data_IF_330284484145
#
_entry.id   IF_330284484145
#
_cell.length_a   1.000
_cell.length_b   1.000
_cell.length_c   1.000
_cell.angle_alpha   90.00
_cell.angle_beta   90.00
_cell.angle_gamma   90.00
#
_symmetry.space_group_name_H-M   'P 1'
#
loop_
_entity.id
_entity.type
_entity.pdbx_description
1 polymer ?
#
# COMPACT_ATOMS: atom_id res chain seq x y z
N UNK A 1 17.33 39.46 14.70
CA UNK A 1 17.52 38.21 15.56
C UNK A 1 18.43 38.31 17.00
N UNK A 2 18.17 38.10 17.68
CA UNK A 2 19.09 38.27 18.92
C UNK A 2 20.06 36.97 19.39
N UNK A 3 21.31 36.99 19.17
CA UNK A 3 21.90 35.66 19.30
C UNK A 3 22.92 35.29 20.17
N UNK A 4 22.90 34.33 21.22
CA UNK A 4 23.74 34.40 22.30
C UNK A 4 25.14 33.06 22.48
N UNK A 5 26.25 33.09 22.72
CA UNK A 5 27.23 32.57 22.43
C UNK A 5 27.82 32.30 23.88
N UNK A 6 26.54 32.53 24.98
CA UNK A 6 27.07 32.15 26.29
C UNK A 6 27.84 33.06 27.19
N UNK A 7 28.44 33.84 26.48
CA UNK A 7 28.73 35.68 27.59
C UNK A 7 28.23 36.72 26.63
N UNK A 8 27.96 37.20 25.36
CA UNK A 8 27.64 38.17 24.83
C UNK A 8 26.29 38.07 23.90
N UNK A 9 25.90 38.81 23.76
CA UNK A 9 24.39 39.15 22.53
C UNK A 9 24.54 40.23 21.64
N UNK A 10 24.10 39.64 20.49
CA UNK A 10 24.60 40.14 19.05
C UNK A 10 23.31 40.27 18.84
N UNK A 11 22.82 41.46 18.12
CA UNK A 11 21.58 41.57 17.15
C UNK A 11 21.72 41.32 15.43
N UNK A 12 21.90 39.89 15.05
CA UNK A 12 21.67 39.71 13.44
C UNK A 12 20.25 40.10 12.86
N UNK A 13 20.53 40.66 11.39
CA UNK A 13 19.59 41.21 10.56
C UNK A 13 20.35 40.44 9.38
N UNK A 14 19.33 39.39 8.34
CA UNK A 14 19.56 38.84 7.70
C UNK A 14 18.30 38.80 6.25
N UNK A 15 18.94 38.88 5.53
CA UNK A 15 17.71 39.36 4.44
C UNK A 15 18.59 38.73 2.81
N UNK A 16 18.06 37.77 2.63
CA UNK A 16 19.04 36.87 1.25
C UNK A 16 20.56 36.87 1.55
N UNK A 17 21.19 37.03 0.74
CA UNK A 17 22.64 37.27 0.75
C UNK A 17 23.17 38.23 1.61
N UNK A 18 22.48 38.84 2.36
CA UNK A 18 23.16 39.97 3.42
C UNK A 18 23.12 39.79 4.72
N UNK A 19 23.94 39.72 5.75
CA UNK A 19 23.83 39.49 6.85
C UNK A 19 24.23 40.83 7.46
N UNK A 20 23.56 41.71 8.38
CA UNK A 20 23.50 43.13 9.19
C UNK A 20 23.91 42.69 10.53
N UNK A 21 25.09 43.03 11.45
CA UNK A 21 25.09 42.84 12.88
C UNK A 21 25.48 44.11 13.28
N UNK A 22 24.22 44.14 14.05
CA UNK A 22 24.27 45.61 15.06
C UNK A 22 24.50 45.85 16.04
N UNK A 23 25.58 46.51 16.21
CA UNK A 23 26.85 46.56 17.55
C UNK A 23 26.22 48.06 18.45
N UNK A 24 25.76 47.50 19.79
CA UNK A 24 25.66 48.35 20.73
C UNK A 24 27.24 48.72 21.19
N UNK A 25 27.31 50.31 22.09
CA UNK A 25 28.32 51.09 22.35
C UNK A 25 29.41 50.38 23.15
N UNK A 26 29.41 49.22 23.73
CA UNK A 26 29.81 48.40 24.66
C UNK A 26 30.77 47.20 24.06
N UNK A 27 30.38 46.96 22.82
CA UNK A 27 30.56 46.18 21.71
C UNK A 27 31.22 46.30 20.28
N UNK A 28 31.98 47.88 20.22
CA UNK A 28 32.66 48.55 19.34
C UNK A 28 33.28 49.14 19.96
N UNK A 29 34.92 49.68 19.68
CA UNK A 29 35.82 50.74 20.09
C UNK A 29 35.57 51.83 19.02
N UNK A 30 35.19 52.20 19.28
CA UNK A 30 34.86 53.59 18.02
C UNK A 30 36.23 54.28 17.69
N UNK A 31 36.97 54.36 18.66
CA UNK A 31 39.09 55.00 18.73
C UNK A 31 39.78 54.09 17.62
N UNK A 32 39.06 52.70 17.12
CA UNK A 32 39.74 51.72 16.30
C UNK A 32 38.89 51.34 15.04
N UNK A 33 37.92 52.33 14.86
CA UNK A 33 37.04 52.12 13.53
C UNK A 33 37.48 51.59 12.31
N UNK A 34 38.58 52.05 12.07
CA UNK A 34 39.27 52.17 10.94
C UNK A 34 40.01 51.01 10.98
N UNK A 35 40.15 50.34 11.46
CA UNK A 35 40.97 48.83 12.21
C UNK A 35 39.63 47.74 11.16
N UNK A 36 38.10 48.34 12.02
CA UNK A 36 36.96 47.16 11.63
C UNK A 36 36.87 47.49 9.86
N UNK A 37 36.87 48.51 9.57
CA UNK A 37 37.03 48.98 7.92
C UNK A 37 37.94 48.43 7.50
N UNK A 38 39.24 47.64 7.44
CA UNK A 38 40.08 47.03 6.91
C UNK A 38 39.44 45.51 6.99
N UNK A 39 38.63 45.24 7.69
CA UNK A 39 38.38 43.48 7.77
C UNK A 39 36.52 43.80 7.34
N UNK A 40 35.63 44.76 7.79
CA UNK A 40 34.26 44.11 7.35
C UNK A 40 33.53 45.82 6.74
N UNK A 41 33.05 45.29 5.99
CA UNK A 41 32.00 46.61 5.41
C UNK A 41 31.18 47.14 6.59
N UNK A 42 31.41 48.57 6.60
CA UNK A 42 30.27 49.07 7.48
C UNK A 42 29.14 49.88 7.16
N UNK A 43 27.97 49.82 7.29
CA UNK A 43 26.95 50.65 6.77
C UNK A 43 26.91 52.10 6.87
N UNK A 44 26.08 52.43 5.77
CA UNK A 44 26.03 54.26 6.18
C UNK A 44 25.27 55.08 7.24
N UNK A 45 23.85 53.81 7.10
CA UNK A 45 22.53 54.06 7.88
C UNK A 45 22.70 53.37 9.38
N UNK A 46 22.81 53.29 10.15
CA UNK A 46 23.24 53.27 11.87
C UNK A 46 22.11 53.74 12.66
N UNK A 47 21.06 52.68 12.48
CA UNK A 47 20.03 53.35 13.92
C UNK A 47 19.87 53.98 15.21
N UNK A 48 19.28 54.59 15.35
CA UNK A 48 20.03 55.71 17.12
C UNK A 48 20.39 54.85 17.82
N UNK A 49 20.19 53.71 17.77
CA UNK A 49 19.98 52.45 19.13
C UNK A 49 21.40 51.71 19.39
N UNK A 50 22.00 52.15 18.29
CA UNK A 50 22.92 51.21 17.85
C UNK A 50 24.45 52.31 17.30
N UNK A 51 25.62 51.96 17.45
CA UNK A 51 26.91 52.69 17.25
C UNK A 51 27.82 52.21 16.08
N UNK A 52 26.96 51.05 15.82
CA UNK A 52 27.62 50.83 14.18
C UNK A 52 26.97 49.25 13.98
N UNK A 53 26.86 49.20 12.50
CA UNK A 53 26.18 48.44 11.86
C UNK A 53 27.11 47.55 10.73
N UNK A 54 27.51 46.62 11.14
CA UNK A 54 28.66 45.78 10.02
C UNK A 54 27.90 44.66 9.17
N UNK A 55 28.35 45.17 7.89
CA UNK A 55 27.64 44.25 6.86
C UNK A 55 28.75 43.19 5.99
N UNK A 56 28.34 41.90 5.85
CA UNK A 56 27.99 41.02 5.18
C UNK A 56 27.75 40.08 4.13
N UNK A 57 28.71 39.76 3.48
CA UNK A 57 27.99 39.20 1.94
C UNK A 57 28.16 37.58 2.30
N UNK A 58 27.13 37.05 2.15
CA UNK A 58 26.97 35.42 2.46
C UNK A 58 26.76 34.70 1.10
N UNK A 59 27.42 34.10 0.45
CA UNK A 59 27.29 33.54 -0.97
C UNK A 59 25.54 33.16 -0.94
N UNK A 60 25.02 32.71 -2.35
CA UNK A 60 23.55 32.70 -2.56
C UNK A 60 23.19 30.41 -2.01
N UNK A 61 24.12 29.96 -1.76
CA UNK A 61 24.21 28.66 -1.70
C UNK A 61 24.99 28.52 -0.52
N UNK A 62 24.81 28.98 0.77
CA UNK A 62 25.29 28.99 1.83
C UNK A 62 24.36 28.90 2.44
N UNK A 63 24.02 27.67 3.46
CA UNK A 63 23.48 27.48 4.37
C UNK A 63 24.16 27.77 5.67
N UNK A 64 22.88 28.13 7.21
CA UNK A 64 23.46 28.34 7.99
C UNK A 64 23.29 27.04 8.81
N UNK A 65 24.01 26.64 9.77
CA UNK A 65 24.66 25.78 10.56
C UNK A 65 23.07 25.03 10.84
N UNK A 66 22.10 26.03 11.78
CA UNK A 66 20.96 25.55 12.09
C UNK A 66 19.76 25.12 11.28
N UNK A 67 20.60 25.73 9.84
CA UNK A 67 19.59 25.14 8.49
C UNK A 67 19.93 23.61 8.26
N UNK A 68 21.16 23.86 7.83
CA UNK A 68 22.01 22.24 7.94
C UNK A 68 21.80 20.85 8.53
N UNK A 69 21.86 21.75 10.09
CA UNK A 69 21.24 20.70 11.29
C UNK A 69 19.65 19.91 10.99
N UNK A 70 18.57 20.96 10.22
CA UNK A 70 17.18 20.60 10.31
C UNK A 70 16.95 19.81 9.44
N UNK A 71 17.72 19.95 8.31
CA UNK A 71 18.13 19.07 6.83
C UNK A 71 18.75 17.61 7.11
N UNK A 72 19.55 17.43 7.88
CA UNK A 72 20.25 16.67 8.04
C UNK A 72 18.79 15.00 9.04
N UNK A 73 18.61 13.88 7.76
CA UNK A 73 17.46 13.42 8.60
C UNK A 73 18.21 11.80 8.81
N UNK A 74 19.45 11.41 8.26
CA UNK A 74 19.73 10.37 8.82
C UNK A 74 20.97 10.45 10.05
N UNK A 75 21.47 10.02 10.85
CA UNK A 75 22.47 9.78 11.74
C UNK A 75 23.59 10.43 11.06
N UNK A 76 24.06 9.62 9.90
CA UNK A 76 25.38 10.25 9.32
C UNK A 76 25.36 11.28 9.01
N UNK A 77 24.19 11.54 7.74
CA UNK A 77 24.41 12.82 7.49
C UNK A 77 24.61 14.06 8.43
N UNK A 78 23.93 13.94 9.97
CA UNK A 78 24.05 14.74 11.01
C UNK A 78 25.64 14.49 11.73
N UNK A 79 26.16 13.48 11.90
CA UNK A 79 27.69 13.09 11.98
C UNK A 79 28.33 14.05 11.03
N UNK A 80 28.46 13.83 9.76
CA UNK A 80 28.87 14.33 8.55
C UNK A 80 29.10 15.80 8.52
N UNK A 81 27.99 16.18 9.14
CA UNK A 81 27.66 17.91 9.51
C UNK A 81 28.87 18.31 10.51
N UNK A 82 28.79 17.62 11.69
CA UNK A 82 29.55 17.73 13.20
C UNK A 82 31.17 17.95 12.99
N UNK A 83 31.43 16.80 11.68
CA UNK A 83 32.92 17.00 11.31
C UNK A 83 33.14 17.90 10.46
N UNK A 84 32.11 18.73 9.82
CA UNK A 84 32.74 19.46 8.85
C UNK A 84 33.04 21.29 9.93
N UNK A 85 32.50 21.40 11.70
CA UNK A 85 33.48 21.67 12.29
C UNK A 85 34.03 22.17 12.91
N UNK A 86 34.81 20.82 12.25
CA UNK A 86 36.66 20.59 12.39
C UNK A 86 37.24 21.84 11.79
N UNK A 87 36.67 22.99 11.00
CA UNK A 87 36.97 23.68 10.43
C UNK A 87 37.39 24.58 11.47
N UNK A 88 36.67 25.00 12.50
CA UNK A 88 36.79 25.81 13.48
C UNK A 88 38.07 25.84 14.17
N UNK A 89 38.79 24.94 14.83
CA UNK A 89 39.86 24.70 15.46
C UNK A 89 41.26 25.76 15.04
N UNK A 90 41.57 25.91 13.66
CA UNK A 90 42.12 27.04 13.41
C UNK A 90 41.88 28.05 13.81
N UNK A 91 40.78 28.65 13.92
CA UNK A 91 40.75 29.85 14.28
C UNK A 91 40.88 30.23 15.77
N UNK A 92 40.68 29.22 16.66
CA UNK A 92 41.47 29.20 18.12
C UNK A 92 42.39 30.48 17.99
N UNK A 93 42.89 31.13 19.66
CA UNK A 93 43.68 31.87 20.01
C UNK A 93 44.09 33.10 18.22
N UNK A 94 43.38 32.93 17.53
CA UNK A 94 43.99 33.96 16.32
C UNK A 94 43.59 35.45 16.61
N UNK A 95 43.38 36.80 16.23
CA UNK A 95 43.24 38.18 16.22
C UNK A 95 41.97 38.16 15.70
N UNK A 96 41.19 37.58 14.72
CA UNK A 96 40.01 37.53 14.94
C UNK A 96 39.61 36.54 15.41
N UNK A 97 38.34 36.55 16.46
CA UNK A 97 37.52 35.73 17.12
C UNK A 97 36.14 35.64 16.75
N UNK A 98 35.74 34.29 17.07
CA UNK A 98 34.77 33.57 15.86
C UNK A 98 33.83 33.64 16.77
N UNK A 99 32.45 34.41 16.44
CA UNK A 99 31.14 34.22 17.56
C UNK A 99 30.44 33.06 17.19
N UNK A 100 31.06 31.92 18.00
CA UNK A 100 29.73 30.75 18.01
C UNK A 100 28.94 30.51 18.15
N UNK A 101 27.80 30.59 17.02
CA UNK A 101 26.41 30.24 17.08
C UNK A 101 25.88 29.51 15.79
N UNK A 102 24.91 29.05 15.88
CA UNK A 102 24.77 28.19 14.88
C UNK A 102 23.95 28.84 13.44
N UNK A 103 23.44 30.08 13.90
CA UNK A 103 23.06 31.37 13.08
C UNK A 103 23.72 32.11 12.15
N UNK A 104 25.24 32.04 12.74
CA UNK A 104 26.63 32.67 12.53
C UNK A 104 27.26 31.83 11.88
N UNK A 105 27.32 30.47 12.06
CA UNK A 105 28.03 29.61 11.23
C UNK A 105 27.41 29.11 9.73
N UNK A 106 27.81 29.29 9.06
CA UNK A 106 27.64 29.27 7.46
C UNK A 106 28.32 27.56 6.50
N UNK A 107 27.77 26.67 6.01
CA UNK A 107 28.05 25.90 5.38
C UNK A 107 28.24 26.17 3.56
N UNK A 108 29.05 25.85 3.43
CA UNK A 108 29.39 26.26 1.65
C UNK A 108 29.52 24.79 1.37
N UNK A 109 30.00 24.71 -0.02
CA UNK A 109 30.74 23.52 -1.37
C UNK A 109 32.07 23.68 -0.69
N UNK A 110 32.76 24.60 -0.48
CA UNK A 110 34.03 24.84 0.27
C UNK A 110 34.48 25.05 1.47
N UNK A 111 33.53 24.73 2.44
CA UNK A 111 33.58 24.31 3.64
C UNK A 111 32.91 25.19 4.49
N UNK A 112 33.38 25.12 5.76
CA UNK A 112 32.51 26.13 6.89
C UNK A 112 33.04 27.04 7.36
N UNK A 113 32.21 28.12 7.06
CA UNK A 113 32.83 29.78 7.63
C UNK A 113 32.30 30.02 9.10
N UNK A 114 32.44 31.21 9.46
CA UNK A 114 32.22 32.94 10.05
C UNK A 114 31.48 33.64 9.77
N UNK A 115 30.32 33.89 9.64
CA UNK A 115 29.81 34.99 8.88
C UNK A 115 30.47 36.45 9.79
N UNK A 116 30.37 36.22 11.06
CA UNK A 116 31.07 37.75 12.10
C UNK A 116 32.21 36.98 12.87
N UNK A 117 33.22 37.76 12.90
CA UNK A 117 34.52 37.44 14.14
C UNK A 117 34.49 38.25 14.94
N UNK A 118 34.74 38.68 15.75
CA UNK A 118 35.26 39.91 16.80
C UNK A 118 36.80 40.14 16.32
N UNK A 119 37.37 41.12 17.24
CA UNK A 119 38.58 41.45 16.85
C UNK A 119 39.44 41.93 18.44
N UNK A 120 40.12 41.34 18.89
CA UNK A 120 41.03 41.63 19.75
C UNK A 120 41.58 42.88 20.30
N UNK A 121 39.86 43.28 21.67
CA UNK A 121 40.18 44.91 22.12
C UNK A 121 39.62 45.95 21.19
N UNK A 122 38.91 45.60 20.20
CA UNK A 122 38.82 46.24 19.21
C UNK A 122 36.71 45.84 18.91
N UNK A 123 36.21 45.08 18.53
CA UNK A 123 35.08 44.26 18.38
C UNK A 123 34.64 43.06 18.86
N UNK A 124 33.18 43.29 19.79
CA UNK A 124 32.75 41.83 20.04
C UNK A 124 32.81 40.70 19.24
N UNK A 125 32.89 39.83 19.52
CA UNK A 125 33.91 38.74 21.09
C UNK A 125 34.84 39.64 20.86
N UNK A 126 35.81 40.67 22.29
CA UNK A 126 36.47 41.47 21.90
C UNK A 126 38.20 40.60 22.73
N UNK A 127 37.73 39.21 23.21
CA UNK A 127 38.50 38.21 24.14
C UNK A 127 38.21 37.25 23.82
N UNK A 128 39.10 36.36 23.32
CA UNK A 128 39.39 35.02 23.27
C UNK A 128 39.37 34.20 24.81
N UNK A 129 38.62 33.50 25.01
CA UNK A 129 38.55 32.23 25.91
C UNK A 129 38.75 30.80 25.29
N UNK A 130 39.46 30.08 25.64
CA UNK A 130 39.41 28.45 25.79
C UNK A 130 38.27 27.83 26.22
N UNK A 131 37.71 28.33 27.77
CA UNK A 131 36.74 27.78 28.04
C UNK A 131 35.57 28.04 27.23
N UNK A 132 35.19 29.34 26.94
CA UNK A 132 34.38 29.57 26.44
C UNK A 132 33.92 29.27 25.04
N UNK A 133 35.00 28.72 24.30
CA UNK A 133 35.34 28.33 22.59
C UNK A 133 35.07 26.90 22.70
N UNK A 134 35.75 25.94 24.09
CA UNK A 134 35.14 24.74 24.04
C UNK A 134 33.36 24.13 24.29
N UNK A 135 33.02 24.89 25.35
CA UNK A 135 31.63 25.01 25.28
C UNK A 135 30.93 25.36 24.29
N UNK A 136 31.36 26.53 23.34
CA UNK A 136 30.23 27.26 22.61
C UNK A 136 30.62 25.45 21.67
N UNK A 137 31.35 25.27 21.19
CA UNK A 137 31.95 23.81 20.17
C UNK A 137 31.63 22.66 20.84
N UNK A 138 31.00 22.43 21.83
CA UNK A 138 30.23 21.30 22.17
C UNK A 138 28.64 21.50 22.01
N UNK A 139 28.18 22.88 22.21
CA UNK A 139 26.89 23.04 22.27
C UNK A 139 26.21 22.94 20.24
N UNK A 140 27.11 23.70 19.68
CA UNK A 140 27.12 23.35 18.08
C UNK A 140 26.92 22.17 17.57
N UNK A 141 27.87 21.11 18.10
CA UNK A 141 27.91 19.55 17.76
C UNK A 141 26.68 19.47 18.64
N UNK A 142 25.82 19.63 19.55
CA UNK A 142 25.08 19.13 20.32
C UNK A 142 23.62 19.58 19.22
N UNK A 143 24.12 21.06 18.76
CA UNK A 143 22.18 21.64 18.33
C UNK A 143 22.38 20.86 16.69
N UNK A 144 22.99 20.22 16.30
CA UNK A 144 23.76 19.09 15.09
C UNK A 144 22.74 18.05 15.68
N UNK A 145 22.55 17.64 16.38
CA UNK A 145 22.07 16.12 16.92
C UNK A 145 21.20 16.52 17.32
N UNK A 146 20.41 17.52 17.88
CA UNK A 146 19.30 18.15 18.49
C UNK A 146 18.32 19.25 17.90
N UNK A 147 18.29 19.24 16.85
CA UNK A 147 18.19 20.67 15.69
C UNK A 147 16.87 21.19 16.45
N UNK A 148 15.52 20.44 17.34
CA UNK A 148 14.50 21.06 18.27
C UNK A 148 15.23 21.76 19.26
N UNK A 149 16.39 21.64 20.21
CA UNK A 149 16.89 22.15 21.39
C UNK A 149 17.24 23.83 20.86
N UNK A 150 16.40 24.79 21.71
CA UNK A 150 16.68 26.17 21.35
C UNK A 150 18.60 25.89 22.09
N UNK A 151 19.47 27.07 21.28
CA UNK A 151 20.75 27.12 21.43
C UNK A 151 21.58 27.14 22.52
N UNK A 152 20.81 28.26 23.33
CA UNK A 152 21.42 28.51 24.50
C UNK A 152 20.87 27.99 25.77
N UNK A 153 20.34 27.06 25.39
CA UNK A 153 19.83 25.68 26.29
C UNK A 153 21.11 25.09 26.87
N UNK A 154 21.58 24.79 25.55
CA UNK A 154 23.10 23.52 25.47
C UNK A 154 24.12 23.76 25.36
N UNK A 155 24.27 25.48 25.35
CA UNK A 155 24.94 26.31 25.80
C UNK A 155 25.66 26.36 27.35
N UNK A 156 24.12 26.59 28.04
CA UNK A 156 24.53 26.84 29.55
C UNK A 156 24.31 25.47 30.33
N UNK A 157 24.49 24.53 29.26
CA UNK A 157 24.21 23.21 29.83
C UNK A 157 22.94 22.61 31.15
N UNK A 158 21.75 23.49 30.65
CA UNK A 158 20.55 23.56 30.97
C UNK A 158 19.56 22.15 30.60
N UNK A 159 20.26 22.11 28.91
CA UNK A 159 19.57 20.74 28.30
C UNK A 159 19.43 19.26 29.08
N UNK A 160 18.52 18.94 29.60
CA UNK A 160 18.81 17.34 30.53
C UNK A 160 19.25 16.51 28.71
N UNK A 161 20.28 16.06 28.28
CA UNK A 161 20.73 15.16 27.49
C UNK A 161 21.03 13.90 27.86
N UNK A 162 20.10 12.64 27.60
CA UNK A 162 19.73 11.58 27.59
C UNK A 162 20.60 10.39 27.43
N UNK A 163 21.30 10.87 25.93
CA UNK A 163 22.02 9.89 25.36
C UNK A 163 23.57 9.87 25.37
N UNK A 164 23.85 8.70 25.27
CA UNK A 164 25.16 8.22 25.75
C UNK A 164 26.30 9.19 24.72
N UNK A 165 25.88 9.79 23.09
CA UNK A 165 26.65 10.23 22.31
C UNK A 165 26.70 11.88 23.28
N UNK A 166 25.86 12.97 23.41
CA UNK A 166 25.66 13.87 23.84
C UNK A 166 26.19 13.80 25.09
N UNK A 167 26.45 12.74 26.49
CA UNK A 167 27.07 13.16 27.29
C UNK A 167 28.88 12.55 27.15
N UNK A 168 29.00 11.36 26.46
CA UNK A 168 30.53 11.77 25.62
C UNK A 168 31.15 13.16 25.39
N UNK A 169 30.42 13.99 24.51
CA UNK A 169 30.17 14.97 24.08
C UNK A 169 31.16 16.00 25.06
N UNK A 170 29.88 16.22 26.05
CA UNK A 170 29.99 17.26 27.69
C UNK A 170 31.43 16.74 27.95
N UNK A 171 31.65 15.44 28.25
CA UNK A 171 33.04 14.84 29.07
C UNK A 171 34.13 15.17 28.07
N UNK A 172 33.92 15.51 27.38
CA UNK A 172 35.53 15.44 26.50
C UNK A 172 36.44 16.88 26.97
N UNK A 173 37.57 16.82 27.83
CA UNK A 173 38.13 18.44 27.96
C UNK A 173 38.71 18.97 26.69
N UNK A 174 38.94 18.48 25.36
CA UNK A 174 39.29 19.46 24.43
C UNK A 174 38.65 19.43 23.57
N UNK A 175 38.84 20.59 22.47
CA UNK A 175 38.02 20.11 20.94
C UNK A 175 38.51 19.57 20.16
N UNK A 176 40.09 19.09 19.75
CA UNK A 176 40.51 18.23 18.94
C UNK A 176 39.98 16.67 19.47
N UNK A 177 39.71 16.34 21.12
CA UNK A 177 39.08 15.03 21.36
C UNK A 177 37.64 14.87 20.93
N UNK A 178 36.97 15.95 21.07
CA UNK A 178 35.32 16.10 20.46
C UNK A 178 35.41 15.76 18.83
N UNK A 179 36.73 16.45 18.53
CA UNK A 179 36.56 16.20 16.45
C UNK A 179 37.17 14.82 16.27
N UNK A 180 37.86 13.94 16.87
CA UNK A 180 38.55 13.15 17.11
C UNK A 180 37.61 11.87 17.25
N UNK A 181 36.59 12.12 18.11
CA UNK A 181 35.24 10.94 18.57
C UNK A 181 34.44 11.01 17.09
N UNK A 182 34.30 12.46 16.71
CA UNK A 182 33.08 12.97 15.70
C UNK A 182 33.68 11.73 14.52
N UNK A 183 34.96 11.97 14.11
CA UNK A 183 35.39 11.38 12.80
C UNK A 183 35.37 9.96 12.76
N UNK A 184 35.60 9.34 14.39
CA UNK A 184 35.27 7.44 14.12
C UNK A 184 34.03 7.66 14.13
N UNK A 185 32.88 8.13 14.81
CA UNK A 185 31.79 8.07 14.92
C UNK A 185 31.04 7.66 13.37
N UNK A 186 31.59 9.04 12.47
CA UNK A 186 31.15 8.91 10.98
C UNK A 186 31.82 7.98 10.60
N UNK A 187 32.87 7.28 10.63
CA UNK A 187 33.69 6.25 9.58
C UNK A 187 33.03 4.86 10.32
N UNK A 188 32.66 4.77 11.88
CA UNK A 188 31.92 3.37 11.75
C UNK A 188 30.19 3.25 11.56
N UNK A 189 29.68 4.56 11.11
CA UNK A 189 28.14 5.04 10.45
C UNK A 189 28.37 4.83 10.09
N UNK A 190 29.05 5.36 8.82
CA UNK A 190 29.41 4.70 7.51
C UNK A 190 29.36 3.62 6.78
N UNK A 191 30.31 2.81 7.60
CA UNK A 191 30.75 1.58 7.52
C UNK A 191 29.17 0.92 7.32
N UNK A 192 28.77 0.93 8.67
CA UNK A 192 27.50 0.17 9.21
C UNK A 192 25.99 0.71 7.56
N UNK A 193 26.01 1.89 7.47
CA UNK A 193 25.04 2.00 5.93
C UNK A 193 25.36 1.41 5.24
N UNK A 194 26.94 1.33 4.58
CA UNK A 194 27.15 0.79 3.50
C UNK A 194 27.40 -0.84 3.13
N UNK A 195 27.43 -1.62 4.83
CA UNK A 195 26.80 -2.88 4.92
C UNK A 195 25.27 -3.25 4.78
N UNK A 196 24.88 -2.13 5.25
CA UNK A 196 22.86 -2.78 5.82
C UNK A 196 22.50 -2.36 4.50
N UNK A 197 22.72 -0.83 3.77
CA UNK A 197 22.07 -0.68 2.78
C UNK A 197 22.41 -0.87 1.39
N UNK A 198 21.89 -1.40 0.92
CA UNK A 198 22.22 -1.72 -0.90
C UNK A 198 20.97 -0.38 -1.11
N UNK A 199 21.73 0.81 -1.58
CA UNK A 199 20.64 1.56 -2.12
C UNK A 199 20.16 1.44 -3.49
N UNK A 200 18.74 0.53 -3.89
CA UNK A 200 18.44 0.81 -5.43
C UNK A 200 17.56 1.43 -5.68
N UNK A 201 18.19 2.23 -6.50
CA UNK A 201 17.03 2.90 -7.77
C UNK A 201 15.66 2.88 -7.48
N UNK A 202 15.68 3.95 -7.10
CA UNK A 202 13.64 3.89 -6.53
C UNK A 202 12.91 3.67 -7.72
N UNK A 203 13.60 4.03 -9.08
CA UNK A 203 12.98 3.40 -10.10
C UNK A 203 12.50 2.04 -10.96
N UNK A 204 14.01 1.13 -10.72
CA UNK A 204 13.77 -0.22 -10.58
C UNK A 204 13.32 -0.59 -9.92
N UNK A 205 13.29 -0.52 -8.50
CA UNK A 205 12.44 -1.01 -7.29
C UNK A 205 10.42 -0.83 -7.80
N UNK A 206 10.27 0.44 -8.23
CA UNK A 206 8.88 0.19 -8.61
C UNK A 206 8.67 -0.47 -9.92
N UNK A 207 9.40 -0.20 -10.42
CA UNK A 207 9.19 -1.32 -11.97
C UNK A 207 9.16 -2.60 -11.69
N UNK A 208 10.09 -2.99 -10.87
CA UNK A 208 10.15 -4.51 -10.08
C UNK A 208 8.95 -4.82 -9.41
N UNK A 209 8.73 -4.32 -8.50
CA UNK A 209 7.20 -4.26 -7.68
C UNK A 209 6.04 -4.23 -8.22
N UNK A 210 5.92 -3.48 -9.73
CA UNK A 210 4.46 -3.28 -10.55
C UNK A 210 4.44 -5.22 -10.98
N UNK A 211 5.74 -4.99 -11.96
CA UNK A 211 5.94 -6.67 -12.95
C UNK A 211 5.86 -7.26 -11.85
N UNK A 212 6.68 -7.77 -10.82
CA UNK A 212 6.05 -8.97 -9.50
C UNK A 212 4.94 -8.79 -9.51
N UNK A 213 3.94 -7.78 -9.18
CA UNK A 213 2.43 -7.95 -8.70
C UNK A 213 1.82 -8.58 -10.00
N UNK A 214 1.73 -7.66 -11.04
CA UNK A 214 1.18 -8.38 -12.11
C UNK A 214 1.84 -9.97 -12.69
N UNK A 215 2.51 -10.21 -12.77
CA UNK A 215 3.11 -11.51 -12.31
C UNK A 215 2.14 -12.89 -12.15
N UNK A 216 1.92 -11.91 -10.66
CA UNK A 216 1.35 -12.66 -9.51
C UNK A 216 -0.26 -12.77 -10.05
N UNK A 217 -0.95 -11.69 -10.23
CA UNK A 217 -2.23 -11.64 -10.95
C UNK A 217 -2.24 -12.47 -12.39
N UNK A 218 -1.47 -12.24 -13.07
CA UNK A 218 -1.40 -13.49 -14.26
C UNK A 218 -1.48 -14.90 -14.18
N UNK A 219 -0.47 -15.24 -13.09
CA UNK A 219 -0.38 -16.58 -12.68
C UNK A 219 -2.28 -16.94 -11.88
N UNK A 220 -2.78 -16.00 -11.24
CA UNK A 220 -3.65 -16.77 -10.89
C UNK A 220 -5.15 -17.06 -11.57
N UNK A 221 -5.32 -15.56 -12.77
CA UNK A 221 -6.14 -16.08 -13.98
C UNK A 221 -5.93 -17.05 -14.44
N UNK A 222 -4.19 -17.56 -14.76
CA UNK A 222 -3.63 -18.50 -15.59
C UNK A 222 -4.67 -20.01 -15.06
N UNK A 223 -4.32 -20.22 -14.04
CA UNK A 223 -4.71 -20.98 -12.66
C UNK A 223 -6.26 -21.40 -13.01
N UNK A 224 -6.81 -20.22 -13.05
CA UNK A 224 -8.81 -20.37 -12.11
C UNK A 224 -8.38 -21.08 -14.08
N UNK A 225 -8.10 -20.46 -14.84
CA UNK A 225 -8.79 -21.03 -16.42
C UNK A 225 -8.36 -22.37 -17.15
N UNK A 226 -7.60 -22.73 -16.28
CA UNK A 226 -6.77 -24.06 -16.03
C UNK A 226 -7.40 -24.82 -15.32
N UNK A 227 -7.92 -24.28 -14.54
CA UNK A 227 -8.97 -25.14 -13.02
C UNK A 227 -10.35 -25.50 -13.76
N UNK A 228 -10.59 -24.24 -14.46
CA UNK A 228 -12.18 -24.41 -15.08
C UNK A 228 -12.05 -25.44 -16.24
N UNK A 229 -10.86 -25.27 -17.23
CA UNK A 229 -10.86 -26.19 -18.36
C UNK A 229 -10.86 -27.98 -17.84
N UNK A 230 -9.78 -28.46 -16.81
CA UNK A 230 -9.11 -29.61 -17.20
C UNK A 230 -10.58 -30.38 -15.66
N UNK A 231 -10.73 -29.56 -14.66
CA UNK A 231 -11.54 -30.16 -13.83
C UNK A 231 -13.13 -29.98 -14.07
N UNK A 232 -13.41 -29.06 -14.90
CA UNK A 232 -15.33 -28.88 -15.01
C UNK A 232 -15.27 -29.27 -16.64
N UNK A 233 -14.51 -28.25 -17.68
CA UNK A 233 -15.02 -28.69 -18.83
C UNK A 233 -14.83 -30.19 -19.38
N UNK A 234 -13.71 -30.54 -19.14
CA UNK A 234 -13.18 -31.90 -20.16
C UNK A 234 -14.16 -33.11 -19.56
N UNK A 235 -14.27 -33.31 -18.31
CA UNK A 235 -15.45 -34.86 -17.89
C UNK A 235 -16.59 -34.39 -18.64
N UNK A 236 -16.90 -32.79 -18.42
CA UNK A 236 -18.15 -32.94 -19.01
C UNK A 236 -18.65 -33.63 -20.54
N UNK A 237 -17.35 -32.88 -21.25
CA UNK A 237 -17.24 -33.00 -22.98
C UNK A 237 -16.96 -34.86 -23.00
N UNK A 238 -16.57 -35.31 -21.97
CA UNK A 238 -16.00 -37.18 -22.05
C UNK A 238 -17.27 -37.72 -22.12
N UNK A 239 -17.92 -37.40 -20.68
CA UNK A 239 -19.39 -38.03 -19.90
C UNK A 239 -20.74 -37.40 -21.27
N UNK A 240 -20.38 -36.04 -21.86
CA UNK A 240 -21.35 -36.08 -23.91
C UNK A 240 -21.36 -37.19 -24.80
N UNK A 241 -19.47 -37.19 -24.75
CA UNK A 241 -19.22 -37.87 -25.60
C UNK A 241 -20.00 -39.50 -25.55
N UNK A 242 -19.90 -39.97 -24.41
CA UNK A 242 -19.88 -41.30 -23.31
C UNK A 242 -21.34 -41.69 -23.68
N UNK A 243 -21.96 -41.09 -23.04
CA UNK A 243 -23.55 -40.48 -23.38
C UNK A 243 -23.86 -40.78 -24.78
N UNK A 244 -23.60 -40.05 -25.68
CA UNK A 244 -23.71 -40.01 -27.10
C UNK A 244 -23.79 -41.52 -27.53
N UNK A 245 -22.48 -42.22 -26.81
CA UNK A 245 -21.99 -43.08 -27.49
C UNK A 245 -23.16 -44.67 -27.03
N UNK A 246 -23.67 -44.67 -26.15
CA UNK A 246 -24.36 -44.95 -25.76
C UNK A 246 -25.73 -45.35 -26.12
N UNK A 247 -26.35 -43.73 -26.48
CA UNK A 247 -27.52 -43.61 -27.05
C UNK A 247 -27.32 -44.60 -28.46
N UNK A 248 -26.21 -44.08 -29.16
CA UNK A 248 -25.88 -44.83 -30.09
C UNK A 248 -26.38 -46.22 -30.39
N UNK A 249 -25.91 -47.06 -29.10
CA UNK A 249 -25.60 -48.20 -28.84
C UNK A 249 -27.29 -48.78 -28.49
N UNK A 250 -27.85 -48.01 -28.48
CA UNK A 250 -29.53 -47.91 -27.17
C UNK A 250 -29.38 -48.48 -26.02
N UNK A 251 -28.27 -48.41 -25.63
CA UNK A 251 -28.70 -48.15 -24.05
C UNK A 251 -28.85 -46.45 -23.09
N UNK A 252 -29.99 -46.66 -23.32
CA UNK A 252 -30.60 -45.67 -22.81
C UNK A 252 -30.73 -45.32 -21.37
N UNK A 253 -31.02 -46.36 -20.75
CA UNK A 253 -30.55 -46.10 -19.26
C UNK A 253 -29.06 -45.92 -18.74
N UNK A 254 -27.85 -46.73 -19.51
CA UNK A 254 -26.72 -46.42 -19.21
C UNK A 254 -26.42 -44.63 -19.35
N UNK A 255 -27.03 -44.26 -20.74
CA UNK A 255 -27.03 -42.75 -21.32
C UNK A 255 -27.76 -41.61 -20.06
N UNK A 256 -28.92 -42.08 -19.53
CA UNK A 256 -29.32 -41.44 -18.39
C UNK A 256 -28.49 -40.71 -17.20
N UNK A 257 -27.26 -42.43 -16.65
CA UNK A 257 -26.56 -42.35 -15.83
C UNK A 257 -25.28 -41.45 -16.28
N UNK A 258 -24.78 -41.51 -17.08
CA UNK A 258 -23.51 -40.88 -17.76
C UNK A 258 -23.79 -39.55 -17.51
N UNK A 259 -25.15 -38.86 -17.52
CA UNK A 259 -25.20 -37.58 -17.50
C UNK A 259 -26.11 -37.21 -16.40
N UNK A 260 -25.99 -37.91 -14.93
CA UNK A 260 -26.97 -37.77 -14.34
C UNK A 260 -26.79 -36.58 -13.29
N UNK A 261 -25.34 -36.20 -13.44
CA UNK A 261 -24.66 -35.31 -12.69
C UNK A 261 -24.69 -34.07 -12.70
N UNK A 262 -24.73 -34.10 -14.15
CA UNK A 262 -24.87 -32.81 -14.72
C UNK A 262 -26.53 -31.83 -14.90
N UNK A 263 -26.57 -30.63 -14.79
CA UNK A 263 -28.00 -30.00 -14.81
C UNK A 263 -28.55 -29.42 -16.27
N UNK A 264 -29.58 -30.40 -16.78
CA UNK A 264 -30.00 -29.43 -18.35
C UNK A 264 -29.37 -28.50 -18.77
N UNK A 265 -29.41 -27.36 -17.72
CA UNK A 265 -28.99 -26.33 -18.35
C UNK A 265 -27.29 -26.00 -18.88
N UNK A 266 -26.46 -27.09 -17.97
CA UNK A 266 -25.21 -27.04 -18.13
C UNK A 266 -24.91 -27.79 -19.80
N UNK A 267 -25.68 -28.20 -20.47
CA UNK A 267 -25.66 -29.33 -21.27
C UNK A 267 -25.97 -29.02 -22.57
N UNK A 268 -25.12 -28.88 -23.70
CA UNK A 268 -25.22 -29.00 -24.86
C UNK A 268 -27.15 -28.86 -25.54
N UNK A 269 -27.33 -28.47 -26.49
CA UNK A 269 -28.83 -29.04 -26.48
C UNK A 269 -28.86 -30.58 -27.35
N UNK A 270 -27.76 -30.86 -28.22
CA UNK A 270 -27.45 -32.10 -28.72
C UNK A 270 -27.45 -33.50 -27.30
N UNK A 271 -27.01 -32.72 -26.07
CA UNK A 271 -27.02 -33.82 -25.01
C UNK A 271 -28.23 -34.16 -24.43
N UNK A 272 -29.00 -32.76 -24.55
CA UNK A 272 -30.29 -32.47 -23.76
C UNK A 272 -31.51 -33.59 -24.30
N UNK A 273 -31.60 -33.65 -25.90
CA UNK A 273 -31.95 -33.98 -26.65
C UNK A 273 -31.88 -35.73 -26.34
N UNK A 274 -30.85 -36.25 -26.46
CA UNK A 274 -30.55 -37.65 -26.40
C UNK A 274 -31.01 -37.95 -24.65
N UNK A 275 -31.20 -36.93 -24.02
CA UNK A 275 -31.53 -37.25 -22.90
C UNK A 275 -33.09 -37.55 -22.65
N UNK A 276 -33.46 -36.71 -23.13
CA UNK A 276 -34.92 -35.87 -23.17
C UNK A 276 -35.49 -38.10 -24.36
N UNK A 277 -35.05 -38.16 -25.28
CA UNK A 277 -35.15 -39.39 -26.37
C UNK A 277 -35.22 -40.92 -24.91
N UNK A 278 -33.69 -41.06 -24.89
CA UNK A 278 -33.90 -41.42 -23.51
C UNK A 278 -34.75 -41.95 -22.33
N UNK A 279 -35.06 -40.97 -22.00
CA UNK A 279 -36.34 -41.03 -21.00
C UNK A 279 -36.91 -41.15 -21.16
N UNK A 280 -38.19 -40.70 -22.45
CA UNK A 280 -39.24 -41.22 -23.16
C UNK A 280 -39.55 -42.63 -23.46
N UNK A 281 -37.89 -43.53 -23.97
CA UNK A 281 -37.57 -44.72 -24.33
C UNK A 281 -37.92 -45.73 -22.88
N UNK A 282 -37.49 -44.85 -21.53
CA UNK A 282 -37.92 -45.87 -20.49
C UNK A 282 -39.13 -45.47 -19.79
N UNK A 283 -39.55 -44.58 -20.12
CA UNK A 283 -41.03 -44.33 -19.73
C UNK A 283 -41.93 -45.20 -19.58
N UNK A 284 -42.91 -45.58 -18.88
CA UNK A 284 -43.88 -46.38 -18.67
C UNK A 284 -44.90 -46.45 -19.67
N UNK A 285 -44.93 -45.85 -21.05
CA UNK A 285 -45.72 -45.73 -21.38
C UNK A 285 -45.74 -46.71 -23.15
N UNK A 286 -47.05 -47.08 -23.44
CA UNK A 286 -47.26 -48.07 -24.57
C UNK A 286 -46.55 -47.68 -25.65
N UNK A 287 -45.84 -48.31 -26.58
CA UNK A 287 -45.49 -48.50 -27.30
C UNK A 287 -45.53 -47.36 -28.83
N UNK A 288 -46.64 -47.22 -29.02
CA UNK A 288 -47.60 -46.90 -29.84
C UNK A 288 -47.94 -44.71 -29.21
N UNK A 289 -47.53 -44.73 -27.94
CA UNK A 289 -47.71 -43.65 -27.48
C UNK A 289 -46.31 -42.73 -27.43
N UNK A 290 -45.37 -44.13 -26.91
CA UNK A 290 -43.82 -43.45 -26.82
C UNK A 290 -43.59 -42.68 -28.51
N UNK A 291 -44.23 -44.12 -29.58
CA UNK A 291 -43.66 -43.34 -31.10
C UNK A 291 -44.27 -41.84 -31.48
N UNK A 292 -45.44 -41.55 -30.86
CA UNK A 292 -46.41 -39.81 -31.06
C UNK A 292 -45.61 -39.28 -30.02
N UNK A 293 -45.21 -39.74 -29.10
CA UNK A 293 -43.97 -38.34 -28.77
C UNK A 293 -43.01 -38.09 -29.23
N UNK A 294 -42.22 -39.15 -29.57
CA UNK A 294 -40.61 -39.29 -30.56
C UNK A 294 -41.31 -38.94 -31.86
N UNK A 295 -42.11 -38.65 -32.26
CA UNK A 295 -42.32 -37.91 -33.59
C UNK A 295 -42.17 -36.37 -33.66
N UNK A 296 -42.60 -35.98 -32.01
CA UNK A 296 -42.60 -34.65 -31.87
C UNK A 296 -41.48 -34.21 -31.12
N UNK A 297 -40.39 -35.12 -31.15
CA UNK A 297 -38.76 -34.25 -30.25
C UNK A 297 -37.93 -34.29 -31.33
N UNK A 298 -36.88 -33.08 -31.51
CA UNK A 298 -36.27 -32.93 -32.08
C UNK A 298 -35.21 -31.89 -31.64
N UNK A 299 -33.95 -32.15 -32.01
CA UNK A 299 -32.57 -31.41 -31.66
C UNK A 299 -33.00 -29.47 -31.84
N UNK A 300 -34.28 -29.64 -32.59
CA UNK A 300 -35.12 -28.32 -32.22
C UNK A 300 -35.85 -27.82 -31.68
N UNK A 301 -36.22 -28.69 -31.01
CA UNK A 301 -37.87 -28.51 -29.59
C UNK A 301 -37.16 -27.86 -28.95
N UNK A 302 -37.77 -26.98 -28.18
CA UNK A 302 -37.94 -26.29 -27.38
C UNK A 302 -37.35 -26.85 -25.92
N UNK A 303 -36.60 -25.80 -25.11
CA UNK A 303 -35.70 -26.55 -24.45
C UNK A 303 -36.79 -26.38 -22.72
N UNK A 304 -37.60 -26.55 -22.62
CA UNK A 304 -38.63 -26.22 -21.46
C UNK A 304 -38.80 -27.76 -22.04
N UNK A 305 -39.24 -28.38 -23.19
CA UNK A 305 -40.12 -29.45 -23.36
C UNK A 305 -38.69 -30.60 -23.08
N UNK A 306 -38.14 -30.29 -23.66
CA UNK A 306 -36.69 -31.38 -23.68
C UNK A 306 -36.26 -31.86 -21.85
N UNK A 307 -35.94 -30.44 -21.30
CA UNK A 307 -35.88 -30.15 -19.66
C UNK A 307 -37.14 -31.03 -18.80
N UNK A 308 -38.04 -30.46 -19.73
CA UNK A 308 -39.52 -31.66 -18.99
C UNK A 308 -39.39 -33.13 -18.86
N UNK A 309 -38.76 -33.52 -19.87
CA UNK A 309 -38.12 -35.50 -20.20
C UNK A 309 -37.10 -35.81 -19.26
N UNK A 310 -36.10 -34.83 -19.30
CA UNK A 310 -34.72 -35.13 -18.30
C UNK A 310 -35.26 -35.59 -16.76
N UNK A 311 -36.27 -34.11 -15.93
CA UNK A 311 -36.64 -34.02 -15.28
C UNK A 311 -36.80 -35.22 -14.88
N UNK A 312 -38.85 -35.44 -15.63
CA UNK A 312 -39.39 -36.72 -15.60
C UNK A 312 -38.50 -37.88 -15.37
N UNK A 313 -37.34 -38.40 -15.85
CA UNK A 313 -36.46 -39.27 -16.03
C UNK A 313 -35.88 -39.37 -14.62
N UNK A 314 -35.21 -38.24 -14.11
CA UNK A 314 -34.29 -38.03 -12.60
C UNK A 314 -35.47 -37.85 -11.68
N UNK A 315 -36.92 -37.99 -11.54
CA UNK A 315 -37.71 -38.20 -10.90
C UNK A 315 -37.83 -37.23 -9.89
N UNK A 316 -37.67 -35.97 -10.67
CA UNK A 316 -37.75 -34.42 -9.99
C UNK A 316 -38.91 -34.11 -10.96
N UNK A 317 -39.91 -34.81 -10.40
CA UNK A 317 -41.44 -34.68 -10.59
C UNK A 317 -42.32 -33.14 -10.64
N UNK A 318 -42.07 -32.48 -9.26
CA UNK A 318 -42.43 -30.94 -9.32
C UNK A 318 -41.88 -29.93 -10.54
N UNK A 319 -40.22 -30.35 -10.64
CA UNK A 319 -39.86 -29.48 -11.76
C UNK A 319 -40.48 -29.87 -13.58
N UNK A 320 -40.60 -30.90 -13.11
CA UNK A 320 -41.54 -31.36 -14.27
C UNK A 320 -43.03 -31.03 -14.67
N UNK A 321 -44.01 -31.21 -13.43
CA UNK A 321 -45.22 -30.28 -13.41
C UNK A 321 -44.88 -29.26 -13.64
N UNK A 322 -44.02 -28.45 -13.16
CA UNK A 322 -44.08 -26.83 -13.14
C UNK A 322 -43.52 -26.13 -15.37
N UNK A 323 -42.34 -27.12 -15.42
CA UNK A 323 -42.25 -26.90 -16.79
C UNK A 323 -43.62 -27.29 -17.81
N UNK A 324 -44.20 -28.24 -17.68
CA UNK A 324 -45.31 -28.76 -18.47
C UNK A 324 -46.53 -27.36 -18.33
N UNK A 325 -46.34 -27.20 -17.19
CA UNK A 325 -48.24 -26.56 -16.49
C UNK A 325 -47.39 -24.69 -17.57
N UNK A 326 -46.21 -24.77 -17.24
CA UNK A 326 -45.68 -23.52 -18.41
C UNK A 326 -45.74 -23.60 -19.50
N UNK A 327 -45.42 -24.58 -20.49
CA UNK A 327 -45.59 -25.07 -21.46
C UNK A 327 -47.13 -24.98 -22.03
N UNK A 328 -48.17 -25.27 -21.27
CA UNK A 328 -49.72 -25.32 -21.35
C UNK A 328 -50.11 -26.72 -21.68
N UNK A 329 -48.98 -27.81 -22.07
CA UNK A 329 -49.40 -29.00 -22.25
C UNK A 329 -49.90 -29.92 -21.50
N UNK A 330 -51.81 -29.99 -21.63
CA UNK A 330 -52.79 -30.96 -20.98
C UNK A 330 -51.73 -32.18 -20.88
N UNK A 331 -50.94 -32.73 -21.92
CA UNK A 331 -50.67 -34.40 -22.11
C UNK A 331 -49.61 -34.38 -21.09
N UNK A 332 -49.12 -33.83 -21.31
CA UNK A 332 -47.46 -33.55 -20.01
C UNK A 332 -47.79 -33.28 -18.46
N UNK A 333 -48.50 -32.48 -18.36
CA UNK A 333 -49.58 -32.24 -17.19
C UNK A 333 -50.35 -33.24 -16.44
N UNK A 334 -50.76 -33.97 -17.45
CA UNK A 334 -51.27 -34.96 -17.07
C UNK A 334 -50.03 -36.46 -16.84
N UNK A 335 -49.42 -36.41 -17.08
CA UNK A 335 -48.22 -37.39 -17.13
C UNK A 335 -47.64 -37.15 -15.89
N UNK A 336 -47.49 -36.24 -15.63
CA UNK A 336 -46.40 -35.24 -14.44
C UNK A 336 -47.45 -35.78 -13.41
N UNK A 337 -48.67 -35.38 -12.95
CA UNK A 337 -49.45 -35.74 -12.16
C UNK A 337 -49.30 -37.39 -12.13
N UNK A 338 -49.61 -38.38 -13.07
CA UNK A 338 -49.98 -39.44 -12.86
C UNK A 338 -48.74 -39.91 -12.02
N UNK A 339 -47.05 -39.74 -12.26
CA UNK A 339 -46.10 -39.90 -11.89
C UNK A 339 -45.81 -39.41 -10.72
N UNK A 340 -46.22 -38.17 -10.03
CA UNK A 340 -46.31 -37.87 -8.71
C UNK A 340 -47.29 -38.83 -8.11
N UNK A 341 -48.48 -39.01 -8.40
CA UNK A 341 -49.26 -39.83 -7.86
C UNK A 341 -49.41 -41.44 -7.48
N UNK A 342 -48.13 -41.98 -8.10
CA UNK A 342 -47.26 -43.28 -7.80
C UNK A 342 -46.68 -43.07 -7.36
N UNK A 343 -45.41 -42.06 -7.08
CA UNK A 343 -44.48 -41.75 -6.80
C UNK A 343 -45.22 -41.77 -5.01
N UNK A 344 -46.42 -40.59 -5.28
CA UNK A 344 -46.23 -40.42 -3.35
C UNK A 344 -47.36 -41.69 -3.09
N UNK A 345 -47.93 -42.65 -3.40
CA UNK A 345 -48.52 -44.05 -3.38
C UNK A 345 -47.43 -44.65 -2.82
N UNK A 346 -46.17 -44.67 -3.49
CA UNK A 346 -45.42 -45.74 -2.94
C UNK A 346 -44.09 -45.30 -1.80
N UNK A 347 -44.33 -43.86 -1.60
CA UNK A 347 -43.67 -43.74 -0.41
C UNK A 347 -44.30 -43.95 0.76
N UNK A 348 -43.17 -44.88 1.37
CA UNK A 348 -43.35 -45.31 2.95
C UNK A 348 -42.87 -44.85 3.42
N UNK A 349 -42.16 -43.47 3.81
CA UNK A 349 -41.98 -42.41 4.86
C UNK A 349 -42.99 -41.37 5.10
N UNK A 350 -43.74 -40.71 4.30
CA UNK A 350 -44.52 -39.75 4.16
C UNK A 350 -45.62 -40.11 5.46
N UNK A 351 -45.98 -39.20 6.03
CA UNK A 351 -46.72 -39.00 7.40
C UNK A 351 -48.50 -39.50 6.24
N UNK A 352 -49.10 -40.46 6.97
CA UNK A 352 -50.40 -40.95 6.10
C UNK A 352 -51.69 -39.68 6.38
N UNK A 353 -51.49 -38.98 6.59
CA UNK A 353 -52.62 -38.12 6.67
C UNK A 353 -52.38 -36.68 5.32
N UNK A 354 -51.35 -36.66 5.58
CA UNK A 354 -50.38 -35.56 4.24
C UNK A 354 -50.31 -36.31 2.90
N UNK A 355 -50.23 -37.75 3.03
CA UNK A 355 -50.09 -38.89 2.28
C UNK A 355 -51.30 -38.61 1.17
N UNK A 356 -52.33 -39.11 2.00
CA UNK A 356 -53.84 -39.22 1.35
C UNK A 356 -54.11 -37.69 0.84
N UNK A 357 -54.23 -36.51 1.43
CA UNK A 357 -54.49 -35.22 0.94
C UNK A 357 -53.80 -35.37 -0.69
N UNK A 358 -52.26 -35.37 -0.95
CA UNK A 358 -51.94 -35.31 -1.74
C UNK A 358 -52.74 -36.80 -3.15
N UNK A 359 -52.73 -37.47 -2.56
CA UNK A 359 -53.43 -38.58 -3.62
C UNK A 359 -54.58 -38.03 -4.46
N UNK A 360 -55.28 -37.46 -2.95
CA UNK A 360 -56.61 -36.61 -3.67
C UNK A 360 -56.52 -35.29 -4.51
N UNK A 361 -55.56 -34.75 -4.29
CA UNK A 361 -55.78 -33.66 -5.06
C UNK A 361 -54.63 -34.11 -6.52
N UNK A 362 -54.01 -34.87 -6.47
CA UNK A 362 -53.45 -35.11 -8.03
C UNK A 362 -54.32 -36.08 -8.79
N UNK A 363 -55.19 -36.72 -7.50
CA UNK A 363 -56.24 -38.04 -8.26
C UNK A 363 -57.74 -36.82 -9.07
N UNK A 364 -57.99 -35.93 -8.21
CA UNK A 364 -59.04 -34.87 -8.55
C UNK A 364 -58.24 -34.12 -10.16
N UNK A 365 -56.82 -33.64 -9.67
CA UNK A 365 -56.25 -32.90 -11.34
C UNK A 365 -56.26 -34.00 -12.21
N UNK A 366 -55.72 -35.09 -12.15
CA UNK A 366 -55.85 -36.51 -13.59
C UNK A 366 -57.41 -36.30 -13.32
N UNK A 367 -58.38 -36.20 -13.06
CA UNK A 367 -59.47 -36.49 -13.62
C UNK A 367 -60.09 -35.44 -13.96
N UNK A 368 -59.59 -34.14 -13.85
CA UNK A 368 -59.80 -32.60 -14.32
C UNK A 368 -59.15 -33.08 -15.98
N UNK A 369 -57.98 -33.13 -15.88
CA UNK A 369 -57.22 -33.39 -17.45
C UNK A 369 -57.53 -34.75 -18.24
N UNK A 370 -58.13 -36.00 -17.68
CA UNK A 370 -58.47 -36.40 -18.65
C UNK A 370 -60.21 -35.97 -19.32
N UNK A 371 -60.63 -35.43 -18.56
CA UNK A 371 -61.80 -34.88 -18.76
C UNK A 371 -61.92 -34.03 -20.12
N UNK A 372 -60.98 -33.01 -19.91
CA UNK A 372 -60.42 -32.04 -20.72
C UNK A 372 -59.78 -32.70 -21.87
N UNK A 373 -58.88 -33.34 -21.84
CA UNK A 373 -58.34 -34.27 -23.02
C UNK A 373 -59.28 -35.38 -23.58
N UNK A 374 -60.65 -36.00 -23.19
CA UNK A 374 -61.68 -36.30 -23.67
C UNK A 374 -62.35 -35.42 -24.90
N UNK A 375 -62.77 -34.44 -24.15
CA UNK A 375 -63.85 -33.69 -24.53
C UNK A 375 -63.22 -32.35 -25.98
N UNK A 376 -61.92 -32.95 -26.30
CA UNK A 376 -60.92 -31.99 -27.34
C UNK A 376 -60.78 -33.40 -28.82
N UNK A 377 -61.41 -34.66 -28.62
CA UNK A 377 -61.62 -35.12 -29.73
C UNK A 377 -62.46 -35.00 -30.84
#
# INVERSE_FOLDING_TARGET
MRVFDGRETLEFERTGETVRVLLAGAQIRMDSIDIVRHHVTLAEEVPEQFQAVLTYRVPAAARTLRQAASAARTRLEKLQTAQKLAALRPLAGKFRIPFLHPENIVITGAGVSVTHSGLVGILAPMAFDDALFLKGYKALVLSILHPRLPFEKLIDGTATLKDDFSKRIASFPTVDDIAAFVDREVAEEASRASRETVSVRKLRYRLTTVLAAVAVVAASVSGWWAYESVVVAQPRQEAIITAQSDFLTSDYAQTLKDLQEYGPSDLPKSARYVLAVSSIKLTKLTAVQKQTVLNNISTKTDDNTLDYWIHLARGDLDTALNLAQNLGDDQLTLLAYTDLYEATKLDTSMEGARKQKLLDEYAKKIEELIARLGATR
#
